data_IF_859750655708
#
_entry.id   IF_859750655708
#
_cell.length_a   1.000
_cell.length_b   1.000
_cell.length_c   1.000
_cell.angle_alpha   90.00
_cell.angle_beta   90.00
_cell.angle_gamma   90.00
#
_symmetry.space_group_name_H-M   'P 1'
#
loop_
_entity.id
_entity.type
_entity.pdbx_description
1 polymer ?
#
# COMPACT_ATOMS: atom_id res chain seq x y z
N UNK A 1 11.71 16.72 -5.69
CA UNK A 1 10.46 16.68 -6.05
C UNK A 1 9.41 16.75 -4.47
N UNK A 2 9.82 15.53 -3.69
CA UNK A 2 9.77 15.84 -2.54
C UNK A 2 10.12 16.32 -1.40
N UNK A 3 10.50 17.21 -1.29
CA UNK A 3 10.91 18.62 -0.47
C UNK A 3 9.71 19.71 -0.79
N UNK A 4 9.91 19.34 -2.07
CA UNK A 4 8.75 20.60 -2.41
C UNK A 4 7.07 20.48 -2.09
N UNK A 5 7.08 18.96 -2.13
CA UNK A 5 5.47 18.81 -1.88
C UNK A 5 5.00 18.38 -0.21
N UNK A 6 5.94 18.31 0.43
CA UNK A 6 6.41 18.50 2.25
C UNK A 6 5.61 20.16 2.41
N UNK A 7 6.21 21.38 1.96
CA UNK A 7 5.96 22.88 1.91
C UNK A 7 4.87 22.71 2.44
N UNK A 8 4.20 23.31 3.55
CA UNK A 8 2.78 24.31 3.53
C UNK A 8 2.54 24.74 2.39
N UNK A 9 3.18 26.11 2.18
CA UNK A 9 3.36 26.96 0.91
C UNK A 9 3.41 26.70 -0.32
N UNK A 10 3.21 25.37 -0.50
CA UNK A 10 3.54 24.40 -2.38
C UNK A 10 1.84 25.08 -2.59
N UNK A 11 2.06 26.08 -3.65
CA UNK A 11 0.77 25.96 -4.45
C UNK A 11 -0.09 24.80 -4.93
N UNK A 12 -1.63 25.13 -5.17
CA UNK A 12 -2.30 23.99 -5.30
C UNK A 12 -1.82 23.75 -6.94
N UNK A 13 -1.28 24.63 -7.80
CA UNK A 13 -0.80 24.14 -9.12
C UNK A 13 0.63 23.82 -9.44
N UNK A 14 1.15 24.18 -8.13
CA UNK A 14 2.67 23.36 -7.78
C UNK A 14 2.45 21.91 -7.43
N UNK A 15 1.73 21.40 -6.53
CA UNK A 15 1.65 20.02 -6.42
C UNK A 15 0.65 19.49 -7.61
N UNK A 16 0.03 19.63 -8.57
CA UNK A 16 -0.57 19.09 -9.79
C UNK A 16 1.00 18.65 -11.00
N UNK A 17 1.48 20.05 -10.82
CA UNK A 17 2.49 19.99 -11.87
C UNK A 17 3.56 18.70 -10.98
N UNK A 18 3.68 18.44 -10.17
CA UNK A 18 4.94 17.58 -9.33
C UNK A 18 4.65 16.30 -9.41
N UNK A 19 3.01 15.95 -9.36
CA UNK A 19 2.11 15.00 -9.77
C UNK A 19 2.41 14.71 -10.86
N UNK A 20 2.19 15.60 -11.83
CA UNK A 20 2.22 14.90 -13.66
C UNK A 20 3.40 14.87 -13.94
N UNK A 21 4.59 15.21 -13.22
CA UNK A 21 5.99 14.95 -13.69
C UNK A 21 5.86 13.66 -12.72
N UNK A 22 5.81 13.31 -12.02
CA UNK A 22 5.84 12.12 -11.37
C UNK A 22 5.42 11.07 -12.20
N UNK A 23 4.54 10.59 -12.56
CA UNK A 23 3.64 10.52 -13.84
C UNK A 23 4.04 10.05 -14.79
N UNK A 24 4.98 10.88 -15.20
CA UNK A 24 5.48 11.33 -16.91
C UNK A 24 6.77 10.43 -17.07
N UNK A 25 7.44 10.66 -15.77
CA UNK A 25 8.98 10.81 -15.27
C UNK A 25 9.03 8.88 -14.33
N UNK A 26 7.58 8.16 -14.33
CA UNK A 26 7.85 6.81 -13.50
C UNK A 26 8.51 5.91 -14.20
N UNK A 27 9.15 6.01 -15.16
CA UNK A 27 9.93 4.85 -15.85
C UNK A 27 11.46 5.69 -15.54
N UNK A 28 11.61 6.53 -14.90
CA UNK A 28 12.77 6.96 -14.30
C UNK A 28 12.72 7.22 -12.62
N UNK A 29 11.38 6.52 -11.93
CA UNK A 29 11.30 6.33 -10.78
C UNK A 29 10.53 4.65 -10.60
N UNK A 30 11.98 3.92 -10.83
CA UNK A 30 12.01 2.47 -11.00
C UNK A 30 12.82 2.22 -9.47
N UNK A 31 13.24 2.42 -8.68
CA UNK A 31 13.62 2.13 -7.28
C UNK A 31 12.85 2.23 -6.33
N UNK A 32 13.00 1.35 -5.25
CA UNK A 32 11.88 1.21 -4.01
C UNK A 32 12.16 2.12 -3.40
N UNK A 33 13.73 2.93 -3.35
CA UNK A 33 14.07 4.48 -2.73
C UNK A 33 13.18 5.50 -3.68
N UNK A 34 13.26 5.45 -4.56
CA UNK A 34 12.79 6.91 -5.12
C UNK A 34 11.24 6.62 -5.09
N UNK A 35 10.37 5.92 -4.85
CA UNK A 35 8.64 5.66 -4.58
C UNK A 35 8.73 6.02 -2.95
N UNK A 36 9.16 5.31 -2.53
CA UNK A 36 8.95 5.54 -0.81
C UNK A 36 9.30 7.13 -0.25
N UNK A 37 10.02 7.71 -0.99
CA UNK A 37 10.62 9.19 -0.65
C UNK A 37 9.61 10.06 -1.12
N UNK A 38 9.11 10.04 -2.71
CA UNK A 38 8.42 10.65 -3.18
C UNK A 38 7.07 10.60 -3.00
N UNK A 39 6.23 9.02 -3.69
CA UNK A 39 4.58 8.66 -3.48
C UNK A 39 4.13 8.94 -2.45
N UNK A 40 4.44 9.15 -1.01
CA UNK A 40 3.80 9.57 -0.44
C UNK A 40 3.02 10.89 -0.17
N UNK A 41 3.88 11.88 -0.46
CA UNK A 41 3.90 13.27 -0.74
C UNK A 41 3.15 13.86 -1.80
N UNK A 42 3.88 13.32 -3.08
CA UNK A 42 4.11 13.71 -4.57
C UNK A 42 2.44 13.13 -4.91
N UNK A 43 2.28 11.98 -4.77
CA UNK A 43 0.54 11.03 -5.28
C UNK A 43 -0.11 10.66 -4.15
N UNK A 44 0.14 10.65 -2.86
CA UNK A 44 -0.97 10.60 -1.82
C UNK A 44 -1.55 12.34 -1.53
N UNK A 45 -0.59 12.89 -1.35
CA UNK A 45 -0.85 14.22 -0.89
C UNK A 45 -1.78 14.71 -2.04
N UNK A 46 -1.58 14.96 -3.34
CA UNK A 46 -2.07 15.29 -4.22
C UNK A 46 -3.51 14.63 -4.44
N UNK A 47 -3.73 13.19 -3.92
CA UNK A 47 -5.16 12.58 -4.48
C UNK A 47 -5.80 12.66 -2.90
N UNK A 48 -5.09 13.37 -1.80
CA UNK A 48 -5.71 13.05 -0.40
C UNK A 48 -7.49 14.18 -0.54
N UNK A 49 -7.57 14.82 -1.29
CA UNK A 49 -8.77 15.95 -1.99
C UNK A 49 -9.76 15.52 -2.93
N UNK A 50 -9.33 14.08 -3.62
CA UNK A 50 -9.02 14.45 -5.23
C UNK A 50 -9.65 12.95 -5.30
N UNK A 51 -10.13 12.47 -6.80
CA UNK A 51 -10.75 10.86 -6.68
C UNK A 51 -9.27 9.97 -6.86
N UNK A 52 -9.89 8.87 -6.40
CA UNK A 52 -8.20 8.24 -6.16
C UNK A 52 -7.90 6.88 -7.53
N UNK A 53 -8.92 6.89 -7.91
CA UNK A 53 -9.05 6.41 -9.79
C UNK A 53 -7.57 6.24 -9.82
N UNK A 54 -6.73 7.04 -10.00
CA UNK A 54 -5.50 6.60 -10.90
C UNK A 54 -4.68 5.87 -9.94
N UNK A 55 -4.60 5.75 -8.73
CA UNK A 55 -3.97 4.57 -7.42
C UNK A 55 -4.28 3.37 -7.95
N UNK A 56 -5.70 3.00 -7.85
CA UNK A 56 -6.17 1.87 -8.76
C UNK A 56 -5.20 1.42 -10.20
N UNK A 57 -5.46 2.17 -10.73
CA UNK A 57 -4.72 1.86 -12.31
C UNK A 57 -3.36 1.71 -11.81
N UNK A 58 -2.46 2.00 -11.32
CA UNK A 58 -1.48 1.91 -10.90
C UNK A 58 -1.28 0.41 -10.47
N UNK A 59 -1.85 0.16 -8.95
CA UNK A 59 -2.14 -1.29 -8.69
C UNK A 59 -2.25 -2.24 -9.51
N UNK A 60 -2.75 -2.31 -10.79
CA UNK A 60 -3.27 -3.13 -11.60
C UNK A 60 -2.26 -3.25 -13.06
N UNK A 61 -0.98 -2.13 -12.73
CA UNK A 61 0.20 -1.85 -13.73
C UNK A 61 0.88 -3.13 -13.66
N UNK A 62 1.35 -3.48 -14.60
CA UNK A 62 2.49 -4.66 -15.14
C UNK A 62 3.54 -4.03 -14.73
N UNK A 63 4.32 -3.12 -14.39
CA UNK A 63 5.20 -2.17 -13.72
C UNK A 63 5.49 -2.19 -12.18
N UNK A 64 5.87 -3.22 -11.74
CA UNK A 64 6.56 -3.10 -10.34
C UNK A 64 6.64 -2.19 -9.43
N UNK A 65 7.16 -0.65 -9.91
CA UNK A 65 7.26 0.31 -9.34
C UNK A 65 5.61 0.70 -9.48
N UNK A 66 4.91 1.09 -10.48
CA UNK A 66 3.53 1.54 -10.58
C UNK A 66 2.89 1.13 -9.22
N UNK A 67 2.88 -0.61 -9.13
CA UNK A 67 2.03 -1.16 -8.08
C UNK A 67 2.83 -0.70 -6.66
N UNK A 68 3.49 -0.69 -6.43
CA UNK A 68 4.38 -0.32 -5.29
C UNK A 68 4.09 1.16 -4.76
N UNK A 69 4.12 2.09 -6.17
CA UNK A 69 3.40 3.45 -5.40
C UNK A 69 2.29 3.66 -5.32
N UNK A 70 1.34 2.90 -6.11
CA UNK A 70 0.42 2.61 -5.44
C UNK A 70 -0.07 2.62 -4.14
N UNK A 71 0.39 1.35 -3.21
CA UNK A 71 0.11 1.34 -2.19
C UNK A 71 1.30 2.09 -1.11
N UNK A 72 2.19 2.46 -1.53
CA UNK A 72 3.03 3.50 -0.84
C UNK A 72 2.11 4.59 -0.87
N UNK A 73 1.90 5.35 -1.75
CA UNK A 73 0.70 6.39 -1.87
C UNK A 73 0.36 6.75 -1.03
N UNK A 74 -0.28 5.43 -0.29
CA UNK A 74 -1.86 5.20 0.80
C UNK A 74 -1.11 5.87 2.03
N UNK A 75 0.36 5.73 2.76
CA UNK A 75 0.43 6.37 3.73
C UNK A 75 -0.50 7.35 4.04
N UNK A 76 -0.14 8.55 3.27
CA UNK A 76 -0.42 9.46 3.24
C UNK A 76 -1.94 10.09 4.31
N UNK A 77 -3.18 8.73 3.60
CA UNK A 77 -4.04 8.59 3.93
C UNK A 77 -4.70 7.86 5.62
N UNK A 78 -3.49 6.89 5.50
CA UNK A 78 -3.43 6.52 6.87
C UNK A 78 -3.15 7.33 7.74
N UNK A 79 -2.58 8.32 7.57
CA UNK A 79 -2.20 9.74 8.81
C UNK A 79 -3.18 10.63 8.47
N UNK A 80 -3.87 10.40 8.33
CA UNK A 80 -5.68 11.27 7.91
C UNK A 80 -6.43 10.29 8.83
N UNK A 81 -6.11 8.69 9.16
CA UNK A 81 -6.79 7.84 9.76
C UNK A 81 -7.74 7.35 8.94
N UNK A 82 -7.46 7.65 7.22
CA UNK A 82 -8.37 7.06 6.29
C UNK A 82 -6.97 5.80 5.63
N UNK A 83 -8.33 4.69 5.91
CA UNK A 83 -7.37 3.24 5.43
C UNK A 83 -8.11 2.66 4.47
N UNK A 84 -9.32 3.14 4.11
CA UNK A 84 -10.14 2.59 3.38
C UNK A 84 -9.61 1.78 1.83
N UNK A 85 -8.74 2.81 1.32
CA UNK A 85 -7.89 2.85 0.02
C UNK A 85 -6.69 1.79 0.05
N UNK A 86 -6.24 1.50 1.34
CA UNK A 86 -5.06 0.75 2.11
C UNK A 86 -5.44 -0.76 1.91
N UNK A 87 -6.42 -1.09 2.11
CA UNK A 87 -6.83 -2.14 2.22
C UNK A 87 -7.21 -2.21 0.85
N UNK A 88 -8.12 -1.94 -0.17
CA UNK A 88 -8.94 -2.40 -1.18
C UNK A 88 -7.78 -2.77 -2.03
N UNK A 89 -6.68 -1.33 -2.29
CA UNK A 89 -5.20 -1.81 -3.50
C UNK A 89 -4.48 -3.12 -2.64
N UNK A 90 -4.59 -3.33 -1.10
CA UNK A 90 -3.67 -4.19 -0.48
C UNK A 90 -4.75 -5.70 -1.12
N UNK A 91 -5.90 -5.84 -1.13
CA UNK A 91 -6.70 -6.77 -2.06
C UNK A 91 -6.04 -7.00 -3.11
N UNK A 92 -5.82 -5.98 -4.20
CA UNK A 92 -5.62 -6.23 -5.58
C UNK A 92 -3.77 -6.45 -5.56
N UNK A 93 -2.98 -6.33 -4.87
CA UNK A 93 -1.49 -6.84 -4.66
C UNK A 93 -1.52 -7.94 -3.59
N UNK A 94 -2.52 -8.22 -2.92
CA UNK A 94 -2.36 -9.35 -1.76
C UNK A 94 -1.31 -10.72 -2.38
N UNK A 95 -1.34 -10.72 -3.75
CA UNK A 95 -0.41 -11.68 -4.35
C UNK A 95 0.48 -11.46 -5.26
N UNK A 96 0.52 -10.32 -5.14
CA UNK A 96 2.15 -9.69 -6.04
C UNK A 96 2.99 -10.61 -6.27
N UNK A 97 4.01 -11.18 -7.23
CA UNK A 97 4.99 -12.29 -7.38
C UNK A 97 6.20 -11.13 -6.62
N UNK A 98 6.41 -10.05 -6.86
CA UNK A 98 7.61 -9.24 -6.81
C UNK A 98 7.96 -8.86 -5.12
N UNK A 99 8.33 -9.42 -4.68
CA UNK A 99 9.46 -9.04 -3.10
C UNK A 99 9.38 -7.72 -2.79
N UNK A 100 10.15 -6.69 -3.33
CA UNK A 100 9.52 -5.87 -3.24
C UNK A 100 8.63 -5.10 -3.19
N UNK A 101 7.00 -5.13 -4.02
CA UNK A 101 6.06 -5.09 -4.00
C UNK A 101 5.48 -5.80 -2.27
N UNK A 102 5.50 -7.28 -2.36
CA UNK A 102 5.45 -7.44 -1.16
C UNK A 102 5.20 -6.76 0.39
N UNK A 103 6.44 -6.72 0.26
CA UNK A 103 7.25 -5.95 1.24
C UNK A 103 6.33 -4.89 2.06
N UNK A 104 6.29 -3.97 0.94
CA UNK A 104 5.15 -2.64 0.84
C UNK A 104 3.47 -2.75 1.08
N UNK A 105 3.23 -4.04 0.53
CA UNK A 105 1.64 -4.32 1.16
C UNK A 105 1.84 -4.95 2.50
N UNK A 106 2.50 -5.18 2.52
CA UNK A 106 2.85 -5.82 4.04
C UNK A 106 2.51 -5.31 4.88
N UNK A 107 3.74 -4.31 4.95
CA UNK A 107 4.10 -3.00 5.51
C UNK A 107 3.20 -1.87 5.98
N UNK A 108 2.07 -1.57 4.82
CA UNK A 108 1.49 -0.54 5.24
C UNK A 108 0.24 -1.09 5.30
N UNK A 109 -0.11 -2.21 5.38
CA UNK A 109 -1.53 -3.54 6.02
C UNK A 109 -1.35 -3.34 7.34
N UNK A 110 -0.29 -3.06 7.63
CA UNK A 110 0.60 -3.27 9.41
C UNK A 110 -0.20 -1.72 9.82
N UNK A 111 0.32 -0.94 9.00
CA UNK A 111 0.32 0.64 9.65
C UNK A 111 -1.09 1.24 9.32
N UNK A 112 -1.81 0.07 8.09
CA UNK A 112 -3.50 0.85 8.40
C UNK A 112 -3.89 0.18 9.29
N UNK A 113 -3.76 -1.10 9.76
CA UNK A 113 -3.92 -2.11 10.81
C UNK A 113 -4.04 -1.68 12.72
N UNK A 114 -3.02 -0.35 12.81
CA UNK A 114 -3.17 0.05 13.53
C UNK A 114 -4.28 0.88 13.96
N UNK A 115 -4.73 1.57 12.94
CA UNK A 115 -5.88 2.71 12.84
C UNK A 115 -6.97 1.95 12.34
N UNK A 116 -7.17 0.64 11.66
CA UNK A 116 -8.54 -0.22 12.02
C UNK A 116 -8.08 -1.58 12.02
N UNK A 117 -7.91 -2.23 12.99
CA UNK A 117 -7.92 -3.41 13.48
C UNK A 117 -8.76 -4.34 12.81
N UNK A 118 -10.28 -3.71 12.33
CA UNK A 118 -11.30 -5.17 11.88
C UNK A 118 -10.99 -4.75 10.15
N UNK A 119 -10.23 -3.67 9.96
CA UNK A 119 -9.99 -3.79 8.48
C UNK A 119 -8.49 -4.71 8.19
N UNK A 120 -7.40 -4.77 9.17
CA UNK A 120 -6.54 -5.62 8.83
C UNK A 120 -6.86 -7.26 9.44
N UNK A 121 -8.05 -7.62 10.10
CA UNK A 121 -8.46 -8.49 10.46
C UNK A 121 -8.86 -9.44 8.91
N UNK A 122 -10.01 -8.43 8.27
CA UNK A 122 -10.60 -8.73 7.30
C UNK A 122 -9.95 -9.44 6.14
N UNK A 123 -8.50 -8.43 5.58
CA UNK A 123 -7.41 -8.76 5.45
C UNK A 123 -6.68 -10.00 5.46
N UNK A 124 -6.55 -10.51 6.60
CA UNK A 124 -5.83 -11.20 7.01
C UNK A 124 -6.47 -12.72 6.69
N UNK A 125 -7.92 -12.54 6.80
CA UNK A 125 -8.92 -13.73 7.19
C UNK A 125 -9.23 -13.87 5.49
N UNK A 126 -9.09 -13.33 5.05
CA UNK A 126 -9.16 -13.34 2.97
C UNK A 126 -8.09 -14.33 2.37
N UNK A 127 -6.73 -13.53 2.78
CA UNK A 127 -5.55 -13.35 2.33
C UNK A 127 -4.49 -14.48 3.01
N UNK A 128 -4.52 -14.27 3.98
CA UNK A 128 -3.34 -15.33 5.19
C UNK A 128 -2.90 -16.67 4.40
N UNK A 129 -3.46 -17.52 4.06
CA UNK A 129 -4.10 -18.68 3.57
C UNK A 129 -2.99 -18.63 2.32
N UNK A 130 -3.10 -17.94 1.95
CA UNK A 130 -2.90 -17.83 0.13
C UNK A 130 -1.50 -16.82 -0.30
N UNK A 131 -1.33 -15.78 0.44
CA UNK A 131 -0.81 -14.53 0.05
C UNK A 131 0.70 -15.04 0.20
N UNK A 132 2.06 -14.47 0.04
CA UNK A 132 3.18 -14.20 -0.22
C UNK A 132 3.52 -14.59 1.37
N UNK A 133 4.34 -15.29 1.83
CA UNK A 133 4.61 -15.53 3.29
C UNK A 133 5.74 -14.29 3.34
N UNK A 134 6.30 -12.82 2.47
CA UNK A 134 6.76 -12.09 2.94
C UNK A 134 5.57 -11.08 3.05
N UNK A 135 4.80 -10.94 2.30
CA UNK A 135 3.31 -9.76 2.78
C UNK A 135 3.12 -10.64 4.32
N UNK A 136 3.07 -11.88 4.43
CA UNK A 136 1.97 -12.29 5.78
C UNK A 136 2.74 -11.86 6.79
N UNK A 137 4.05 -11.80 6.79
CA UNK A 137 5.08 -11.65 7.65
C UNK A 137 5.09 -10.32 8.27
N UNK A 138 5.39 -8.79 7.15
CA UNK A 138 5.07 -7.65 7.72
C UNK A 138 3.63 -7.36 7.82
N UNK A 139 2.60 -8.15 7.38
CA UNK A 139 1.56 -7.54 8.24
C UNK A 139 0.48 -7.74 9.44
N UNK A 140 1.42 -9.32 10.04
CA UNK A 140 1.22 -9.59 10.88
C UNK A 140 2.36 -9.16 12.38
N UNK A 141 3.29 -8.26 12.00
CA UNK A 141 4.48 -8.23 12.88
C UNK A 141 4.17 -7.75 14.05
N UNK A 142 2.69 -6.95 14.18
CA UNK A 142 2.60 -5.83 15.42
C UNK A 142 1.87 -6.68 16.31
N UNK A 143 0.76 -7.88 15.38
CA UNK A 143 0.15 -8.85 16.30
C UNK A 143 0.39 -9.23 17.47
N UNK A 144 -0.04 -9.80 18.48
CA UNK A 144 0.15 -10.32 19.45
C UNK A 144 0.56 -11.75 19.02
N UNK A 145 1.04 -12.82 19.90
CA UNK A 145 1.95 -13.69 19.57
C UNK A 145 1.13 -14.91 19.10
N UNK A 146 0.11 -15.13 19.23
CA UNK A 146 -0.75 -16.03 19.29
C UNK A 146 -1.84 -15.75 18.12
N UNK A 147 -2.33 -14.61 17.82
CA UNK A 147 -3.15 -14.28 17.09
C UNK A 147 -1.84 -14.28 15.34
N UNK A 148 -0.63 -14.21 15.35
CA UNK A 148 0.05 -13.67 14.53
C UNK A 148 0.72 -15.33 14.19
N UNK A 149 0.77 -16.42 15.56
CA UNK A 149 1.18 -17.88 15.09
C UNK A 149 0.03 -18.71 14.75
N UNK A 150 -1.18 -17.58 14.79
CA UNK A 150 -2.56 -18.47 13.73
C UNK A 150 -2.45 -18.03 12.56
N UNK A 151 -3.06 -16.89 12.06
CA UNK A 151 -2.25 -16.67 10.56
C UNK A 151 -1.13 -17.06 9.81
N UNK A 152 0.32 -17.72 10.33
CA UNK A 152 1.27 -17.95 10.02
C UNK A 152 1.22 -19.49 9.35
N UNK A 153 -0.14 -20.12 10.19
CA UNK A 153 0.02 -21.47 10.21
C UNK A 153 -1.17 -21.81 9.29
N UNK A 154 -1.82 -20.47 8.64
CA UNK A 154 -3.01 -21.39 8.01
C UNK A 154 -2.31 -21.61 6.29
N UNK A 155 -3.02 -22.21 6.08
CA UNK A 155 -2.51 -23.08 4.16
C UNK A 155 -3.81 -23.11 3.75
N UNK A 156 -4.12 -23.15 2.27
CA UNK A 156 -4.75 -23.12 1.47
C UNK A 156 -5.62 -24.33 1.84
N UNK A 157 -5.38 -25.36 2.18
CA UNK A 157 -6.41 -26.38 2.93
C UNK A 157 -6.97 -25.66 3.74
N UNK A 158 -7.37 -25.01 4.96
CA UNK A 158 -7.92 -24.10 5.69
C UNK A 158 -8.72 -23.80 5.31
N UNK A 159 -9.31 -22.79 4.28
CA UNK A 159 -9.98 -22.21 3.34
C UNK A 159 -11.21 -22.92 3.07
N UNK A 160 -10.95 -23.58 1.97
CA UNK A 160 -11.41 -24.68 1.97
C UNK A 160 -12.43 -25.26 1.95
N UNK A 161 -12.11 -25.64 3.97
CA UNK A 161 -13.06 -26.47 4.91
C UNK A 161 -13.86 -25.53 5.52
N UNK A 162 -14.18 -24.12 5.50
CA UNK A 162 -15.30 -22.74 5.27
C UNK A 162 -16.27 -22.70 5.02
N UNK A 163 -16.36 -22.89 3.32
CA UNK A 163 -16.86 -23.07 1.89
C UNK A 163 -18.35 -24.34 2.68
#
# INVERSE_FOLDING_TARGET
>A
MDFQARRRATTEHRRQELYQLYLRRHDRINTWDLVDRAAPHVVGGYLADKPRDPLYLLARSSQWWERRTAIVSTWYFIRQGDTADTFRIGDILAHDPVDLVQKAVGGWIREAGKRNPAGLRRFLDEHAATMPRTTLRYAVEHLDPETRSHYRQLSPADTAAQE
#
